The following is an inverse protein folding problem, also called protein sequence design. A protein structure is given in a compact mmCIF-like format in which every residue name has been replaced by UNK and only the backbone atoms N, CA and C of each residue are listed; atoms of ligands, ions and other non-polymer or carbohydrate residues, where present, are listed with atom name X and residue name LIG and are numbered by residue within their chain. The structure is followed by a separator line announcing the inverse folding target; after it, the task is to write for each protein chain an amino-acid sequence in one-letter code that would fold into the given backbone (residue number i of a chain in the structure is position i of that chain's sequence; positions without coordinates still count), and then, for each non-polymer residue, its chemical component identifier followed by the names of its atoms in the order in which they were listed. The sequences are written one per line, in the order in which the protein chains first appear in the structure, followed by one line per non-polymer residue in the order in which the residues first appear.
data_IF_377462965641
#
_entry.id   IF_377462965641
#
_cell.length_a   1.000
_cell.length_b   1.000
_cell.length_c   1.000
_cell.angle_alpha   90.00
_cell.angle_beta   90.00
_cell.angle_gamma   90.00
#
_symmetry.space_group_name_H-M   'P 1'
#
loop_
_entity.id
_entity.type
_entity.pdbx_description
1 polymer ?
#
# COMPACT_ATOMS: atom_id res chain seq x y z
N UNK A 1 4.58 -38.30 19.78
CA UNK A 1 5.91 -37.20 20.21
C UNK A 1 5.03 -36.06 20.88
N UNK A 2 5.03 -35.38 21.79
CA UNK A 2 4.79 -34.10 21.89
C UNK A 2 5.95 -33.36 22.01
N UNK A 3 6.37 -32.30 21.02
CA UNK A 3 7.32 -31.43 20.82
C UNK A 3 6.68 -30.78 22.09
N UNK A 4 7.75 -30.48 22.37
CA UNK A 4 8.44 -29.44 23.76
C UNK A 4 7.82 -27.87 22.94
N UNK A 5 7.00 -27.28 23.88
CA UNK A 5 6.67 -25.83 23.30
C UNK A 5 8.01 -24.76 22.83
N UNK A 6 8.52 -24.51 21.54
CA UNK A 6 9.53 -24.23 21.68
C UNK A 6 8.89 -22.32 22.36
N UNK A 7 9.71 -22.26 23.13
CA UNK A 7 9.88 -20.97 23.82
C UNK A 7 11.31 -20.04 23.72
N UNK A 8 11.07 -18.83 23.43
CA UNK A 8 12.24 -17.68 23.13
C UNK A 8 11.98 -16.57 23.86
N UNK A 9 13.02 -15.92 24.05
CA UNK A 9 13.50 -14.56 24.82
C UNK A 9 13.43 -13.64 24.00
N UNK A 10 12.57 -12.41 23.88
CA UNK A 10 12.40 -11.11 23.23
C UNK A 10 12.78 -10.20 23.70
N UNK A 11 13.60 -8.85 24.02
CA UNK A 11 13.62 -8.16 24.69
C UNK A 11 12.94 -8.35 26.03
N UNK A 12 13.40 -9.69 26.71
CA UNK A 12 13.46 -9.60 28.16
C UNK A 12 11.98 -10.94 28.37
N UNK A 13 11.37 -11.10 27.23
CA UNK A 13 9.97 -11.37 27.87
C UNK A 13 10.32 -12.68 27.39
N UNK A 14 9.72 -13.85 27.71
CA UNK A 14 9.63 -15.38 27.66
C UNK A 14 8.33 -15.85 26.81
N UNK A 15 8.78 -15.82 25.16
CA UNK A 15 6.84 -16.16 24.38
C UNK A 15 7.33 -17.43 23.91
N UNK A 16 6.05 -18.22 23.99
CA UNK A 16 5.97 -19.76 23.79
C UNK A 16 5.40 -19.76 22.55
N UNK A 17 5.87 -20.32 21.43
CA UNK A 17 5.08 -20.47 19.90
C UNK A 17 3.82 -20.96 20.26
N UNK A 18 3.16 -21.85 21.35
CA UNK A 18 2.24 -22.68 21.02
C UNK A 18 0.65 -21.68 21.83
N UNK A 19 1.15 -21.04 23.05
CA UNK A 19 0.28 -19.87 23.20
C UNK A 19 0.12 -18.60 22.32
N UNK A 20 1.48 -18.08 21.43
CA UNK A 20 1.21 -17.09 20.71
C UNK A 20 0.35 -17.72 19.45
N UNK A 21 0.32 -18.33 18.85
CA UNK A 21 -0.35 -19.23 17.96
C UNK A 21 -1.53 -19.27 18.15
N UNK A 22 -2.12 -19.61 19.30
CA UNK A 22 -3.37 -19.91 19.77
C UNK A 22 -4.08 -18.37 19.89
N UNK A 23 -3.42 -18.16 20.82
CA UNK A 23 -3.85 -16.13 20.83
C UNK A 23 -3.94 -15.72 19.87
N UNK A 24 -3.05 -15.81 18.42
CA UNK A 24 -3.68 -15.36 16.92
C UNK A 24 -4.48 -15.68 16.26
N UNK A 25 -4.60 -16.99 16.47
CA UNK A 25 -6.19 -17.89 15.89
C UNK A 25 -7.58 -17.22 16.32
N UNK A 26 -7.28 -17.55 17.86
CA UNK A 26 -8.42 -16.36 18.34
C UNK A 26 -8.38 -15.03 17.78
N UNK A 27 -7.39 -14.01 17.76
CA UNK A 27 -7.36 -12.73 17.72
C UNK A 27 -7.81 -12.42 16.32
N UNK A 28 -7.21 -13.34 15.22
CA UNK A 28 -8.21 -13.60 13.91
C UNK A 28 -9.49 -13.58 13.58
N UNK A 29 -9.78 -14.65 14.17
CA UNK A 29 -11.13 -15.08 14.34
C UNK A 29 -12.08 -13.94 15.26
N UNK A 30 -11.72 -12.97 15.91
CA UNK A 30 -12.71 -12.50 16.51
C UNK A 30 -12.61 -11.14 15.69
N UNK A 31 -11.44 -10.80 14.76
CA UNK A 31 -11.27 -9.48 14.20
C UNK A 31 -11.46 -10.22 12.52
N UNK A 32 -12.05 -11.49 12.26
CA UNK A 32 -12.07 -11.60 10.83
C UNK A 32 -13.28 -10.97 9.86
N UNK A 33 -14.55 -10.24 10.22
CA UNK A 33 -15.44 -9.34 9.80
C UNK A 33 -14.65 -8.28 9.61
N UNK A 34 -13.64 -7.52 10.22
CA UNK A 34 -12.72 -6.38 9.99
C UNK A 34 -11.70 -6.38 8.74
N UNK A 35 -11.29 -7.87 8.90
CA UNK A 35 -10.42 -8.11 7.42
C UNK A 35 -10.81 -8.91 6.19
N UNK A 36 -12.47 -9.30 6.57
CA UNK A 36 -13.44 -9.06 4.98
C UNK A 36 -14.23 -7.67 4.53
N UNK A 37 -14.34 -6.40 5.35
CA UNK A 37 -14.25 -5.17 5.25
C UNK A 37 -12.91 -4.91 4.49
N UNK A 38 -11.66 -5.08 4.81
CA UNK A 38 -10.50 -4.29 4.02
C UNK A 38 -10.36 -5.04 2.72
N UNK A 39 -10.45 -6.30 2.42
CA UNK A 39 -10.89 -7.54 1.15
C UNK A 39 -11.94 -6.53 -0.02
N UNK A 40 -12.98 -6.41 0.93
CA UNK A 40 -14.55 -5.56 0.02
C UNK A 40 -14.06 -4.45 -0.39
N UNK A 41 -12.95 -3.55 0.41
CA UNK A 41 -12.93 -2.49 -0.37
C UNK A 41 -11.86 -2.49 -0.83
N UNK A 42 -11.14 -3.00 -1.16
CA UNK A 42 -9.82 -2.86 -2.07
C UNK A 42 -10.47 -3.30 -3.19
N UNK A 43 -11.07 -5.18 -3.39
CA UNK A 43 -11.96 -5.24 -4.31
C UNK A 43 -12.82 -4.65 -5.01
N UNK A 44 -13.63 -3.50 -4.32
CA UNK A 44 -14.80 -2.50 -4.76
C UNK A 44 -14.08 -1.63 -5.54
N UNK A 45 -13.11 -0.81 -4.89
CA UNK A 45 -11.87 0.05 -5.05
C UNK A 45 -11.09 -0.50 -6.64
N UNK A 46 -10.76 -1.57 -6.26
CA UNK A 46 -10.15 -1.86 -8.40
C UNK A 46 -11.51 -1.90 -8.88
N UNK A 47 -12.46 -2.85 -8.97
CA UNK A 47 -13.26 -3.16 -9.89
C UNK A 47 -13.85 -1.64 -10.24
N UNK A 48 -14.31 -0.59 -9.25
CA UNK A 48 -14.08 0.46 -9.94
C UNK A 48 -13.42 1.19 -10.93
N UNK A 49 -11.96 1.35 -10.10
CA UNK A 49 -10.55 2.46 -10.70
C UNK A 49 -9.88 1.66 -12.12
N UNK A 50 -9.35 -0.04 -11.85
CA UNK A 50 -8.57 -0.24 -12.51
C UNK A 50 -8.88 -0.84 -13.68
N UNK A 51 -8.45 -1.44 -14.77
CA UNK A 51 -9.09 -1.95 -16.46
C UNK A 51 -8.14 -3.10 -16.30
N UNK A 52 -8.90 -3.73 -17.32
CA UNK A 52 -7.80 -5.46 -17.34
C UNK A 52 -6.56 -5.02 -18.42
N UNK A 53 -5.93 -6.49 -18.19
CA UNK A 53 -4.80 -6.57 -18.48
C UNK A 53 -4.87 -7.84 -18.99
N UNK A 54 -4.11 -8.08 -20.23
CA UNK A 54 -4.16 -8.87 -20.94
C UNK A 54 -2.55 -9.32 -21.00
N UNK A 55 -1.79 -10.60 -20.95
CA UNK A 55 -1.00 -10.89 -21.60
C UNK A 55 -0.85 -11.40 -22.70
N UNK A 56 0.24 -10.87 -23.89
CA UNK A 56 0.09 -10.36 -25.51
C UNK A 56 2.19 -11.46 -25.57
N UNK A 57 1.73 -12.31 -26.54
CA UNK A 57 3.13 -12.97 -26.84
C UNK A 57 3.59 -12.86 -27.98
N UNK A 58 5.03 -11.80 -28.43
CA UNK A 58 5.20 -12.32 -29.44
C UNK A 58 5.74 -13.16 -30.35
N UNK A 59 4.94 -13.76 -31.36
CA UNK A 59 5.40 -15.02 -32.26
C UNK A 59 6.89 -15.58 -32.51
N UNK A 60 7.64 -14.87 -31.73
CA UNK A 60 8.98 -15.53 -32.12
C UNK A 60 9.78 -15.97 -31.18
N UNK A 61 9.02 -16.44 -29.61
CA UNK A 61 9.70 -17.40 -28.76
C UNK A 61 8.76 -18.55 -27.35
N UNK A 62 8.19 -19.05 -27.35
CA UNK A 62 6.87 -19.83 -26.59
C UNK A 62 8.43 -19.90 -25.20
N UNK A 63 9.54 -20.11 -24.61
CA UNK A 63 10.56 -20.22 -24.16
C UNK A 63 11.12 -18.90 -22.86
N UNK A 64 10.38 -17.93 -23.09
CA UNK A 64 10.62 -16.72 -21.76
C UNK A 64 9.22 -16.17 -21.92
N UNK A 65 9.03 -16.18 -20.61
CA UNK A 65 8.20 -15.01 -19.77
C UNK A 65 8.24 -13.93 -20.14
N UNK A 66 8.12 -13.61 -21.03
CA UNK A 66 8.36 -12.48 -22.15
C UNK A 66 7.24 -11.68 -22.72
N UNK A 67 5.93 -12.36 -22.50
CA UNK A 67 4.85 -11.52 -22.86
C UNK A 67 4.94 -10.03 -22.61
N UNK A 68 4.62 -9.48 -23.32
CA UNK A 68 4.32 -7.83 -23.03
C UNK A 68 2.37 -7.70 -22.22
N UNK A 69 2.55 -7.11 -21.03
CA UNK A 69 1.00 -6.74 -20.75
C UNK A 69 0.81 -5.92 -20.85
N UNK A 70 -1.03 -6.03 -21.55
CA UNK A 70 -1.45 -4.87 -22.62
C UNK A 70 -2.87 -4.16 -21.42
N UNK A 71 -2.70 -2.92 -21.56
CA UNK A 71 -3.87 -2.70 -20.92
C UNK A 71 -5.18 -2.65 -22.11
N UNK A 72 -5.88 -2.76 -21.63
CA UNK A 72 -7.24 -3.19 -22.66
C UNK A 72 -8.39 -2.03 -22.82
N UNK A 73 -8.20 -1.23 -21.29
CA UNK A 73 -8.89 -0.31 -21.13
C UNK A 73 -10.40 -0.72 -20.65
N UNK A 74 -11.04 -1.95 -20.70
CA UNK A 74 -12.02 -2.45 -20.12
C UNK A 74 -12.22 -2.78 -18.88
N UNK A 75 -12.78 -2.22 -18.35
CA UNK A 75 -13.34 -1.92 -17.28
C UNK A 75 -13.71 -3.67 -16.73
N UNK A 76 -13.51 -4.04 -15.53
CA UNK A 76 -14.26 -5.23 -14.48
C UNK A 76 -15.28 -5.26 -14.75
N UNK A 77 -15.79 -6.57 -14.92
CA UNK A 77 -17.48 -6.54 -14.48
C UNK A 77 -17.83 -7.92 -14.07
N UNK A 78 -18.63 -7.34 -12.91
CA UNK A 78 -18.40 -8.74 -11.58
C UNK A 78 -19.41 -9.99 -11.88
N UNK A 79 -20.56 -10.26 -12.98
CA UNK A 79 -20.81 -11.10 -13.35
C UNK A 79 -19.78 -12.02 -14.09
N UNK A 80 -18.34 -11.74 -14.64
CA UNK A 80 -17.88 -12.93 -15.19
C UNK A 80 -16.63 -13.25 -13.90
N UNK A 81 -17.23 -12.84 -12.96
CA UNK A 81 -15.95 -13.43 -10.99
C UNK A 81 -17.14 -13.76 -10.55
N UNK A 82 -17.84 -15.29 -10.47
CA UNK A 82 -18.40 -15.20 -9.46
C UNK A 82 -18.36 -15.48 -7.87
N UNK A 83 -16.86 -15.94 -7.75
CA UNK A 83 -16.17 -16.13 -6.71
C UNK A 83 -14.87 -15.06 -7.19
N UNK A 84 -14.40 -14.42 -5.76
CA UNK A 84 -13.25 -14.08 -5.86
C UNK A 84 -12.22 -14.66 -6.37
N UNK A 85 -12.07 -15.70 -5.60
CA UNK A 85 -10.99 -16.99 -6.65
C UNK A 85 -10.86 -16.54 -8.26
N UNK A 86 -11.89 -16.68 -8.53
CA UNK A 86 -11.46 -16.45 -10.43
C UNK A 86 -11.66 -14.82 -10.77
N UNK A 87 -11.50 -13.69 -9.83
CA UNK A 87 -10.99 -12.41 -10.38
C UNK A 87 -9.60 -12.47 -9.81
N UNK A 88 -8.72 -13.45 -8.61
CA UNK A 88 -7.65 -13.27 -8.58
C UNK A 88 -6.62 -13.62 -9.36
N UNK A 89 -6.82 -14.24 -10.61
CA UNK A 89 -6.28 -14.61 -11.48
C UNK A 89 -5.86 -13.58 -12.19
N UNK A 90 -6.82 -12.36 -12.56
CA UNK A 90 -6.43 -11.40 -13.74
C UNK A 90 -5.13 -10.75 -13.28
N UNK A 91 -4.66 -10.22 -14.49
CA UNK A 91 -3.20 -9.48 -14.36
C UNK A 91 -3.58 -7.74 -13.51
N UNK A 92 -2.81 -7.16 -12.89
CA UNK A 92 -3.32 -6.04 -12.33
C UNK A 92 -2.04 -5.04 -12.57
N UNK A 93 -1.13 -5.82 -13.95
CA UNK A 93 -0.35 -4.43 -14.46
C UNK A 93 1.12 -3.87 -14.35
N UNK A 94 1.57 -4.84 -12.93
CA UNK A 94 2.70 -5.01 -12.57
C UNK A 94 3.53 -6.09 -12.91
N UNK A 95 4.98 -5.75 -13.25
CA UNK A 95 5.65 -6.78 -13.99
C UNK A 95 7.24 -6.26 -12.96
N UNK A 96 7.58 -7.49 -12.60
CA UNK A 96 8.62 -8.07 -11.81
C UNK A 96 9.75 -8.78 -12.87
N UNK A 97 10.93 -8.05 -12.52
CA UNK A 97 11.74 -8.80 -13.20
C UNK A 97 12.54 -9.67 -12.25
N UNK A 98 12.74 -11.03 -12.63
CA UNK A 98 12.90 -12.19 -11.55
C UNK A 98 14.35 -11.86 -11.59
N UNK A 99 14.64 -12.26 -10.44
CA UNK A 99 15.96 -12.30 -9.47
C UNK A 99 17.26 -13.53 -9.47
N UNK A 100 16.48 -14.04 -10.72
CA UNK A 100 16.93 -15.68 -10.61
C UNK A 100 17.46 -15.79 -11.80
N UNK A 101 16.70 -15.00 -13.06
CA UNK A 101 17.05 -15.39 -14.48
C UNK A 101 16.75 -14.07 -14.69
N UNK A 102 18.17 -13.12 -15.43
CA UNK A 102 17.95 -11.38 -15.99
C UNK A 102 16.95 -11.11 -17.10
N UNK A 103 16.40 -12.70 -17.56
CA UNK A 103 15.66 -12.56 -18.64
C UNK A 103 13.96 -13.28 -18.28
N UNK A 104 13.75 -13.25 -17.11
CA UNK A 104 12.40 -13.80 -17.22
C UNK A 104 11.45 -12.48 -16.59
N UNK A 105 10.17 -12.62 -16.85
CA UNK A 105 9.43 -11.26 -15.99
C UNK A 105 8.39 -11.77 -15.52
N UNK A 106 8.10 -11.71 -14.44
CA UNK A 106 6.99 -12.04 -13.69
C UNK A 106 5.88 -10.59 -13.55
N UNK A 107 4.98 -11.96 -14.35
CA UNK A 107 3.65 -10.55 -14.40
C UNK A 107 2.33 -11.23 -12.89
N UNK A 108 2.32 -10.44 -12.39
CA UNK A 108 1.54 -10.06 -10.97
C UNK A 108 -0.06 -10.13 -11.32
N UNK A 109 -0.53 -10.73 -10.48
CA UNK A 109 -1.88 -11.03 -10.35
C UNK A 109 -2.64 -10.59 -9.52
N UNK A 110 -3.95 -10.14 -9.00
CA UNK A 110 -4.70 -9.87 -7.86
C UNK A 110 -5.06 -10.78 -6.88
N UNK A 111 -4.23 -11.88 -6.98
CA UNK A 111 -3.88 -12.96 -5.82
C UNK A 111 -2.43 -12.46 -4.80
N UNK A 112 -1.62 -11.67 -5.60
CA UNK A 112 -0.31 -11.28 -4.73
C UNK A 112 -0.37 -9.81 -4.27
N UNK A 113 -1.55 -9.09 -5.11
CA UNK A 113 -2.22 -8.14 -3.85
C UNK A 113 -3.00 -8.03 -2.57
N UNK A 114 -3.83 -9.69 -3.23
CA UNK A 114 -4.59 -10.41 -1.86
C UNK A 114 -3.47 -10.26 -0.58
N UNK A 115 -2.13 -11.35 -1.36
CA UNK A 115 -1.14 -11.74 -0.24
C UNK A 115 -0.55 -10.21 0.60
N UNK A 116 -0.42 -9.49 -0.31
CA UNK A 116 -0.33 -7.99 0.30
C UNK A 116 -0.64 -7.16 1.25
N UNK A 117 -1.81 -7.32 1.05
CA UNK A 117 -2.80 -6.93 1.43
C UNK A 117 -3.15 -7.97 3.20
N UNK A 118 -3.29 -9.26 3.27
CA UNK A 118 -3.47 -10.36 4.06
C UNK A 118 -2.09 -10.12 5.20
N UNK A 119 -1.16 -10.25 4.68
CA UNK A 119 0.57 -10.40 5.27
C UNK A 119 0.26 -8.85 6.56
N UNK A 120 0.11 -7.87 6.02
CA UNK A 120 0.16 -6.85 7.14
C UNK A 120 -1.00 -6.73 8.49
N UNK A 121 -2.35 -7.65 7.71
CA UNK A 121 -3.17 -7.93 8.63
C UNK A 121 -2.88 -8.19 9.41
N UNK A 122 -2.35 -9.40 9.35
CA UNK A 122 -1.91 -10.65 10.34
C UNK A 122 -0.92 -9.79 11.15
N UNK A 123 0.01 -9.66 10.77
CA UNK A 123 1.03 -8.74 11.35
C UNK A 123 0.40 -7.75 12.73
N UNK A 124 -0.34 -6.88 12.02
CA UNK A 124 -1.16 -5.92 13.26
C UNK A 124 -1.94 -7.02 14.25
N UNK A 125 -2.45 -8.14 14.08
CA UNK A 125 -3.22 -9.11 14.83
C UNK A 125 -1.89 -8.95 15.76
N UNK A 126 -0.85 -9.50 15.06
CA UNK A 126 -0.24 -10.31 16.07
C UNK A 126 0.88 -9.12 16.93
N UNK A 127 0.98 -8.04 16.42
CA UNK A 127 0.93 -6.90 17.60
C UNK A 127 0.36 -6.56 18.77
N UNK A 128 -0.98 -6.61 18.39
CA UNK A 128 -2.36 -6.48 19.06
C UNK A 128 -2.16 -7.78 20.18
N UNK A 129 -2.00 -9.18 20.33
CA UNK A 129 -1.81 -10.20 21.00
C UNK A 129 -0.25 -9.95 21.90
N UNK A 130 0.51 -9.30 20.94
CA UNK A 130 1.77 -9.28 21.75
C UNK A 130 1.48 -7.89 22.85
N UNK A 131 0.83 -6.60 22.58
CA UNK A 131 0.12 -5.60 23.19
C UNK A 131 -0.79 -6.36 24.63
N UNK A 132 -1.35 -7.17 24.19
CA UNK A 132 -1.88 -7.95 25.12
C UNK A 132 -1.29 -8.76 26.12
N UNK A 133 -0.62 -9.48 25.77
CA UNK A 133 0.76 -10.44 26.61
C UNK A 133 1.63 -9.30 27.69
N UNK A 134 1.78 -8.54 27.01
CA UNK A 134 2.38 -7.66 27.88
C UNK A 134 2.39 -5.96 27.46
N UNK A 135 1.24 -5.72 28.61
CA UNK A 135 0.62 -4.30 28.41
C UNK A 135 1.56 -3.41 28.83
N UNK A 136 2.56 -3.43 29.45
CA UNK A 136 3.31 -2.75 30.16
C UNK A 136 4.70 -2.22 28.96
N UNK A 137 4.57 -2.98 27.67
CA UNK A 137 5.32 -2.62 26.91
C UNK A 137 4.99 -1.78 25.82
N UNK A 138 6.15 -0.39 25.74
CA UNK A 138 5.56 0.36 24.67
C UNK A 138 5.60 -0.39 23.01
N UNK A 139 4.80 0.41 22.05
CA UNK A 139 5.11 0.13 20.53
C UNK A 139 5.95 -0.09 20.26
N UNK A 140 6.93 0.70 20.19
CA UNK A 140 7.94 0.51 19.70
C UNK A 140 8.95 -0.53 19.83
N UNK A 141 8.78 -0.67 21.44
CA UNK A 141 9.28 -2.69 21.86
C UNK A 141 8.47 -3.32 21.21
N UNK A 142 6.97 -3.44 21.13
CA UNK A 142 6.22 -4.72 20.36
C UNK A 142 6.71 -4.93 19.03
N UNK A 143 7.15 -3.47 18.09
CA UNK A 143 7.14 -3.62 17.04
C UNK A 143 8.34 -4.19 16.82
N UNK A 144 9.46 -4.10 17.68
CA UNK A 144 10.99 -4.61 17.43
C UNK A 144 10.78 -6.10 18.35
N UNK A 145 9.82 -6.55 19.26
CA UNK A 145 9.69 -8.39 19.37
C UNK A 145 9.37 -8.44 18.16
N UNK A 146 8.03 -8.08 17.59
CA UNK A 146 7.63 -8.71 16.11
C UNK A 146 8.78 -8.71 14.87
N UNK A 147 9.75 -7.86 14.82
CA UNK A 147 10.86 -7.82 13.45
C UNK A 147 11.74 -9.23 14.19
N UNK A 148 12.16 -9.25 15.33
CA UNK A 148 13.22 -10.35 15.93
C UNK A 148 11.85 -11.47 15.67
N UNK A 149 10.82 -11.43 15.57
CA UNK A 149 10.32 -12.88 15.72
C UNK A 149 10.12 -13.77 14.10
N UNK A 150 10.17 -12.21 13.65
CA UNK A 150 10.59 -12.79 11.99
C UNK A 150 11.82 -12.90 11.47
N UNK A 151 12.56 -12.10 11.64
CA UNK A 151 14.18 -12.25 11.08
C UNK A 151 14.66 -13.71 11.98
N UNK A 152 14.19 -14.17 12.98
CA UNK A 152 14.29 -15.79 13.22
C UNK A 152 13.61 -16.87 13.17
N UNK A 153 12.50 -16.56 12.45
CA UNK A 153 11.58 -17.45 11.45
C UNK A 153 10.90 -18.12 13.11
N UNK A 154 10.98 -17.83 13.89
CA UNK A 154 9.87 -18.68 14.80
C UNK A 154 8.43 -18.14 14.59
N UNK A 155 7.77 -17.40 13.80
CA UNK A 155 6.81 -17.13 13.61
C UNK A 155 6.07 -17.84 11.84
N UNK A 156 7.56 -18.17 11.33
CA UNK A 156 6.92 -17.99 9.99
C UNK A 156 6.06 -18.67 9.42
N UNK A 157 6.20 -20.48 10.09
CA UNK A 157 5.58 -21.34 9.47
C UNK A 157 4.16 -20.87 10.03
N UNK A 158 3.76 -20.66 11.05
CA UNK A 158 2.45 -20.48 11.67
C UNK A 158 1.52 -19.04 10.51
N UNK A 159 2.50 -18.48 10.72
CA UNK A 159 1.93 -17.19 9.54
C UNK A 159 1.90 -17.09 8.36
N UNK A 160 2.45 -18.39 7.90
CA UNK A 160 2.32 -18.68 6.54
C UNK A 160 0.95 -19.56 6.81
N UNK A 161 0.87 -20.49 7.37
CA UNK A 161 -0.67 -20.96 7.23
C UNK A 161 -1.71 -20.09 7.72
N UNK A 162 -1.61 -19.38 8.37
CA UNK A 162 -2.45 -18.33 8.75
C UNK A 162 -3.16 -17.38 7.55
N UNK A 163 -2.22 -16.69 6.80
CA UNK A 163 -2.38 -15.85 5.66
C UNK A 163 -3.20 -16.97 4.60
N UNK A 164 -2.34 -17.83 4.13
CA UNK A 164 -3.32 -18.90 3.26
C UNK A 164 -4.82 -19.39 3.78
N UNK A 165 -4.89 -19.33 4.67
CA UNK A 165 -5.95 -19.94 5.40
C UNK A 165 -7.39 -19.13 5.02
N UNK A 166 -6.83 -17.40 5.64
CA UNK A 166 -7.56 -16.46 5.45
C UNK A 166 -7.75 -16.13 3.59
N UNK A 167 -6.69 -16.22 3.33
CA UNK A 167 -6.66 -16.02 1.67
C UNK A 167 -7.93 -17.05 0.99
N UNK A 168 -7.37 -18.29 0.84
CA UNK A 168 -8.60 -19.13 0.85
C UNK A 168 -9.84 -19.03 1.18
N UNK A 169 -10.34 -18.88 2.52
CA UNK A 169 -11.47 -18.41 3.05
C UNK A 169 -12.47 -17.43 2.40
N UNK A 170 -11.74 -16.18 2.25
CA UNK A 170 -12.14 -15.31 1.14
C UNK A 170 -12.27 -15.17 0.04
N UNK A 171 -11.24 -15.52 -0.81
CA UNK A 171 -11.54 -16.08 -2.12
C UNK A 171 -12.58 -16.99 -2.59
N UNK A 172 -13.19 -17.70 -1.70
CA UNK A 172 -14.21 -18.85 -2.15
C UNK A 172 -15.72 -17.44 -1.47
N UNK A 173 -15.46 -16.23 -0.99
CA UNK A 173 -16.61 -15.62 -1.14
C UNK A 173 -17.42 -15.05 -2.46
N UNK A 174 -18.72 -14.57 -2.63
CA UNK A 174 -19.39 -14.01 -3.71
C UNK A 174 -18.70 -12.31 -4.05
N UNK A 175 -18.25 -12.66 -5.19
CA UNK A 175 -17.87 -11.10 -5.71
C UNK A 175 -18.73 -9.91 -5.51
N UNK A 176 -20.48 -10.62 -5.74
CA UNK A 176 -21.45 -9.46 -5.70
C UNK A 176 -21.44 -9.44 -4.16
N UNK A 177 -20.80 -10.06 -3.04
CA UNK A 177 -20.89 -9.67 -1.80
C UNK A 177 -19.99 -9.22 -1.61
N UNK A 178 -18.67 -9.23 -1.63
CA UNK A 178 -17.69 -8.45 -1.09
C UNK A 178 -17.47 -7.13 -2.08
N UNK A 179 -18.54 -6.90 -3.25
CA UNK A 179 -18.63 -5.93 -4.00
C UNK A 179 -19.63 -4.98 -3.13
N UNK A 180 -20.24 -5.37 -2.81
CA UNK A 180 -21.78 -4.64 -1.58
C UNK A 180 -21.10 -3.92 -0.85
N UNK A 181 -20.48 -4.48 0.18
CA UNK A 181 -20.37 -3.73 0.86
C UNK A 181 -19.03 -3.26 1.36
N UNK A 182 -18.17 -3.32 0.27
CA UNK A 182 -17.16 -2.22 -0.26
C UNK A 182 -17.18 -1.05 -0.93
N UNK A 183 -18.34 -1.22 -1.40
CA UNK A 183 -18.63 -0.16 -2.98
C UNK A 183 -18.53 1.31 -2.13
N UNK A 184 -19.45 1.70 -1.45
CA UNK A 184 -19.55 2.89 -0.15
C UNK A 184 -18.22 3.44 0.45
N UNK A 185 -17.35 2.98 1.18
CA UNK A 185 -15.67 3.14 1.54
C UNK A 185 -14.69 3.31 -0.04
N UNK A 186 -14.75 2.29 -1.04
CA UNK A 186 -14.16 2.67 -1.83
C UNK A 186 -14.64 3.96 -2.97
N UNK A 187 -15.65 4.09 -2.88
CA UNK A 187 -15.94 5.36 -3.79
C UNK A 187 -15.90 6.77 -2.72
N UNK A 188 -15.47 6.74 -1.42
CA UNK A 188 -15.34 7.61 -0.78
C UNK A 188 -13.75 7.87 -0.83
N UNK A 189 -13.22 6.97 -0.85
CA UNK A 189 -11.70 6.98 -1.29
C UNK A 189 -11.25 7.50 -2.55
N UNK A 190 -12.11 6.97 -3.42
CA UNK A 190 -12.08 7.80 -4.94
C UNK A 190 -12.18 9.12 -5.07
N UNK A 191 -13.71 9.88 -4.14
CA UNK A 191 -13.99 11.07 -4.16
C UNK A 191 -12.77 11.67 -3.19
N UNK A 192 -12.12 11.43 -2.41
CA UNK A 192 -10.75 11.59 -1.53
C UNK A 192 -9.78 12.09 -2.55
N UNK A 193 -9.58 10.92 -3.38
CA UNK A 193 -8.24 10.60 -4.29
C UNK A 193 -8.67 12.06 -5.42
N UNK A 194 -9.58 12.20 -6.31
CA UNK A 194 -10.33 12.71 -6.78
C UNK A 194 -9.83 14.52 -6.57
N UNK A 195 -10.37 15.19 -5.33
CA UNK A 195 -10.61 15.71 -4.55
C UNK A 195 -8.95 16.55 -4.26
N UNK A 196 -7.86 15.75 -3.86
CA UNK A 196 -6.89 15.65 -3.35
C UNK A 196 -5.78 16.04 -4.39
N UNK A 197 -6.48 15.64 -6.14
CA UNK A 197 -5.68 15.62 -7.01
C UNK A 197 -5.93 17.08 -7.20
N UNK A 198 -7.49 17.36 -7.40
CA UNK A 198 -7.71 18.72 -7.86
C UNK A 198 -7.11 19.99 -6.78
N UNK A 199 -7.14 19.60 -5.78
CA UNK A 199 -6.55 20.78 -4.64
C UNK A 199 -4.87 20.87 -5.24
N UNK A 200 -4.40 19.62 -5.24
CA UNK A 200 -2.55 19.90 -5.84
C UNK A 200 -2.32 19.88 -7.46
N UNK A 201 -3.47 19.91 -7.94
CA UNK A 201 -3.13 20.64 -9.68
C UNK A 201 -3.53 22.51 -9.52
N UNK A 202 -4.56 22.28 -8.39
CA UNK A 202 -4.75 23.70 -8.33
C UNK A 202 -3.06 24.92 -7.92
N UNK A 203 -2.90 24.20 -6.88
CA UNK A 203 -1.83 24.95 -6.32
C UNK A 203 -0.96 24.58 -7.36
N UNK A 204 -0.41 23.23 -8.09
CA UNK A 204 0.81 23.68 -8.54
C UNK A 204 0.36 24.60 -9.85
N UNK A 205 -0.82 25.09 -10.52
CA UNK A 205 -0.87 25.64 -11.19
C UNK A 205 -0.30 27.91 -10.77
N UNK A 206 -1.13 27.50 -9.81
CA UNK A 206 -0.45 29.05 -8.35
C UNK A 206 0.97 29.18 -8.37
N UNK A 207 1.86 27.83 -8.36
CA UNK A 207 3.34 28.01 -8.51
C UNK A 207 3.37 28.25 -9.68
N UNK A 208 3.53 27.64 -10.34
CA UNK A 208 3.85 27.84 -12.03
C UNK A 208 3.74 29.08 -12.04
N UNK A 209 2.65 30.18 -11.68
CA UNK A 209 2.18 31.27 -12.02
C UNK A 209 3.21 32.19 -11.20
N UNK A 210 3.21 32.02 -9.91
CA UNK A 210 4.31 32.66 -8.87
C UNK A 210 5.83 32.57 -9.31
N UNK A 211 6.05 31.50 -10.15
CA UNK A 211 7.25 30.91 -10.61
C UNK A 211 7.75 32.09 -11.63
N UNK A 212 7.19 31.98 -12.83
CA UNK A 212 6.96 32.87 -13.61
C UNK A 212 6.82 34.36 -13.46
N UNK A 213 6.18 34.78 -12.80
CA UNK A 213 6.30 36.03 -12.12
C UNK A 213 7.55 36.63 -11.34
N UNK A 214 8.30 35.59 -10.84
CA UNK A 214 9.29 35.73 -10.11
C UNK A 214 10.50 35.81 -10.56
N UNK A 215 10.46 34.39 -11.44
CA UNK A 215 12.28 34.27 -12.55
C UNK A 215 12.05 34.86 -13.47
N UNK A 216 10.98 34.79 -14.20
CA UNK A 216 10.80 35.03 -15.81
C UNK A 216 11.48 34.12 -16.46
N UNK A 217 11.15 32.52 -15.96
CA UNK A 217 11.02 31.04 -16.75
C UNK A 217 9.66 30.92 -16.52
N UNK A 218 9.47 29.83 -17.46
CA UNK A 218 8.62 28.59 -17.59
C UNK A 218 9.41 27.53 -16.54
N UNK A 219 8.21 27.13 -15.31
CA UNK A 219 8.47 25.87 -14.59
C UNK A 219 8.55 25.07 -15.29
N UNK A 220 10.00 23.52 -15.19
CA UNK A 220 9.93 22.44 -16.18
C UNK A 220 8.98 21.60 -15.74
N UNK A 221 8.36 20.90 -16.45
CA UNK A 221 7.48 19.96 -16.15
C UNK A 221 7.78 18.98 -14.93
N UNK A 222 9.83 18.59 -14.94
CA UNK A 222 9.93 17.84 -13.83
C UNK A 222 10.21 18.63 -12.99
N UNK A 223 10.78 18.48 -11.58
CA UNK A 223 11.23 19.10 -10.39
C UNK A 223 12.42 18.50 -9.95
N UNK A 224 13.44 18.96 -10.06
CA UNK A 224 14.50 18.49 -9.64
C UNK A 224 15.01 19.08 -8.24
N UNK A 225 16.09 18.31 -7.19
CA UNK A 225 16.20 18.97 -6.03
C UNK A 225 16.78 20.54 -6.14
N UNK A 226 18.13 20.71 -7.28
CA UNK A 226 18.05 22.12 -7.48
C UNK A 226 17.09 23.38 -7.70
N UNK A 227 16.41 23.02 -8.65
CA UNK A 227 15.29 23.86 -8.90
C UNK A 227 14.21 24.09 -7.69
N UNK A 228 13.68 22.47 -7.36
CA UNK A 228 12.90 22.82 -5.73
C UNK A 228 14.04 23.43 -4.54
N UNK A 229 14.90 23.28 -4.30
CA UNK A 229 15.84 25.35 -3.97
C UNK A 229 15.00 26.23 -4.15
N UNK A 230 14.97 26.49 -5.35
CA UNK A 230 14.48 28.06 -5.56
C UNK A 230 12.87 27.91 -5.61
N UNK A 231 12.16 27.07 -5.41
CA UNK A 231 11.00 26.47 -5.46
C UNK A 231 10.07 26.98 -3.60
N UNK A 232 11.12 26.66 -3.37
CA UNK A 232 11.09 26.68 -1.21
C UNK A 232 10.25 28.16 -0.99
N UNK A 233 10.57 29.15 -1.36
CA UNK A 233 10.14 30.38 -1.23
C UNK A 233 8.80 30.55 -1.67
N UNK A 234 8.54 29.99 -2.54
CA UNK A 234 6.90 30.11 -3.42
C UNK A 234 6.25 29.26 -2.46
N UNK A 235 6.64 28.32 -2.26
CA UNK A 235 5.85 26.98 -1.23
C UNK A 235 5.47 28.13 -0.22
N UNK A 236 6.39 28.40 0.63
CA UNK A 236 6.32 29.38 2.33
C UNK A 236 5.43 30.31 1.83
N UNK A 237 5.51 31.27 1.08
CA UNK A 237 4.64 32.63 0.42
C UNK A 237 2.94 32.12 0.34
N UNK A 238 2.83 30.74 -0.38
CA UNK A 238 1.42 30.52 -0.42
C UNK A 238 0.69 30.13 0.52
N UNK A 239 1.54 29.12 1.39
CA UNK A 239 1.49 28.60 3.21
C UNK A 239 0.88 30.07 4.28
N UNK A 240 1.82 31.04 3.78
CA UNK A 240 1.62 32.05 4.51
C UNK A 240 0.24 33.06 3.94
N UNK A 241 -0.14 32.97 2.17
CA UNK A 241 -1.48 33.46 1.98
C UNK A 241 -2.32 32.87 2.21
N UNK A 242 -2.15 31.62 3.10
CA UNK A 242 -3.75 30.67 3.69
C UNK A 242 -3.78 29.27 3.36
N UNK A 243 -2.68 29.05 2.69
CA UNK A 243 -3.01 28.10 1.34
C UNK A 243 -2.71 26.65 2.73
N UNK A 244 -3.61 25.26 3.35
CA UNK A 244 -3.17 24.58 4.09
C UNK A 244 -1.90 23.88 3.71
N UNK A 245 -0.78 23.82 5.00
CA UNK A 245 0.61 23.14 4.14
C UNK A 245 0.30 21.52 3.64
N UNK A 246 -1.01 21.02 4.47
CA UNK A 246 -1.47 20.19 3.88
C UNK A 246 -1.39 19.58 2.64
N UNK A 247 -2.82 20.52 1.82
CA UNK A 247 -2.35 20.69 0.90
C UNK A 247 -1.65 20.84 -0.11
N UNK A 248 -0.05 21.27 0.41
CA UNK A 248 0.99 22.00 0.03
C UNK A 248 2.16 20.46 -0.42
N UNK A 249 1.49 19.61 0.93
CA UNK A 249 2.31 18.14 0.53
C UNK A 249 1.97 17.18 -0.21
N UNK A 250 0.55 17.32 -0.60
CA UNK A 250 -0.11 16.81 -1.64
C UNK A 250 0.54 16.50 -3.19
N UNK A 251 1.25 17.72 -2.90
CA UNK A 251 2.47 17.73 -4.21
C UNK A 251 3.46 16.70 -4.40
N UNK A 252 3.90 16.21 -3.72
CA UNK A 252 4.50 14.92 -3.08
C UNK A 252 4.39 13.57 -4.22
N UNK A 253 2.95 13.28 -4.26
CA UNK A 253 2.54 13.17 -4.94
C UNK A 253 1.77 12.81 -6.44
N UNK A 254 1.39 14.33 -6.43
CA UNK A 254 0.79 14.13 -7.55
C UNK A 254 1.53 15.47 -8.50
N UNK A 255 2.65 15.92 -8.25
CA UNK A 255 3.36 16.40 -9.04
C UNK A 255 4.46 15.70 -9.72
N UNK A 256 5.43 16.26 -11.14
CA UNK A 256 6.01 15.19 -11.56
C UNK A 256 7.33 15.57 -10.85
N UNK A 257 8.03 15.08 -9.62
CA UNK A 257 9.07 15.63 -8.81
C UNK A 257 9.88 14.19 -9.20
N UNK A 258 11.27 14.51 -8.77
CA UNK A 258 12.04 13.27 -8.10
C UNK A 258 11.67 13.10 -6.88
N UNK A 259 12.42 11.28 -6.67
CA UNK A 259 11.53 11.18 -5.24
C UNK A 259 12.24 11.63 -3.70
N UNK A 260 13.94 12.45 -3.97
CA UNK A 260 13.96 13.20 -2.92
C UNK A 260 12.92 14.60 -2.59
N UNK A 261 12.95 14.96 -3.70
CA UNK A 261 11.47 16.45 -3.67
C UNK A 261 10.48 15.94 -3.37
N UNK A 262 9.96 14.78 -3.56
CA UNK A 262 8.66 14.35 -3.11
C UNK A 262 8.91 14.11 -1.51
N UNK A 263 9.83 13.72 -1.38
CA UNK A 263 10.33 13.26 0.42
C UNK A 263 10.39 14.35 0.97
N UNK A 264 10.79 15.43 0.73
CA UNK A 264 11.12 16.84 0.92
C UNK A 264 9.97 17.85 0.86
N UNK A 265 8.70 17.65 0.00
CA UNK A 265 7.40 17.68 -0.12
C UNK A 265 6.53 17.56 1.06
N UNK A 266 6.55 15.93 1.44
CA UNK A 266 5.83 15.12 2.62
C UNK A 266 6.16 15.73 3.47
N UNK A 267 7.55 15.72 4.08
CA UNK A 267 8.05 16.59 5.24
C UNK A 267 7.86 17.98 5.34
N UNK A 268 7.01 19.13 4.85
CA UNK A 268 7.09 20.41 4.55
C UNK A 268 6.47 21.00 5.61
N UNK A 269 7.12 21.41 6.17
CA UNK A 269 6.73 22.41 7.76
C UNK A 269 7.13 23.72 7.96
N UNK A 270 6.23 24.77 8.25
CA UNK A 270 6.54 25.77 8.57
C UNK A 270 7.15 26.21 9.73
N UNK A 271 8.23 26.44 9.86
CA UNK A 271 9.20 26.51 11.33
C UNK A 271 8.69 28.03 11.27
N UNK A 272 8.87 28.48 12.82
CA UNK A 272 8.94 30.13 13.22
C UNK A 272 10.35 30.43 12.66
N UNK A 273 11.41 29.87 12.18
CA UNK A 273 12.76 30.10 11.84
C UNK A 273 12.43 30.10 10.74
N UNK A 274 12.33 29.82 9.19
CA UNK A 274 12.00 30.38 8.08
C UNK A 274 11.41 31.49 7.61
N UNK A 275 10.67 31.88 9.09
CA UNK A 275 9.90 33.41 8.68
C UNK A 275 10.72 34.70 8.88
N UNK A 276 12.06 34.38 9.29
CA UNK A 276 12.59 35.89 9.40
C UNK A 276 14.22 36.31 8.83
N UNK A 277 14.00 35.74 7.51
CA UNK A 277 14.74 36.11 6.57
C UNK A 277 13.88 36.59 5.23
#
# INVERSE_FOLDING_TARGET
MVKSPSIKTYQGQKISIHDLEKKLAKKIDENISEYIFCVAHWFAYTILTANKHILIHDSSSPWVCSGKLVDTGASFQLNQYPLLKDFLKEYNGIIQCSHQDEHEMMHETYEDELSDLTIPWILDQLETVIAELFPFLSEVKIAKIVTEMMDDQFIQIPFFIFSKSLESAVAEMETSFLFEIGEESAQESIHEFELEQSIAQEILKKIKTMYAMTYAEILPDRIEMPLFQKLKPILIQLAKEGTPVEHIQLLADWSNCSHSVAQELETFCICEKCLST
#
